data_IF_650490422660
#
_entry.id   IF_650490422660
#
_cell.length_a   1.000
_cell.length_b   1.000
_cell.length_c   1.000
_cell.angle_alpha   90.00
_cell.angle_beta   90.00
_cell.angle_gamma   90.00
#
_symmetry.space_group_name_H-M   'P 1'
#
loop_
_entity.id
_entity.type
_entity.pdbx_description
1 polymer ?
#
# COMPACT_ATOMS: atom_id res chain seq x y z
N UNK A 1 -35.79 -31.47 -19.05
CA UNK A 1 -35.53 -30.41 -18.14
C UNK A 1 -34.70 -29.80 -17.54
N UNK A 2 -33.92 -28.57 -18.22
CA UNK A 2 -32.67 -28.07 -18.13
C UNK A 2 -32.87 -27.64 -16.69
N UNK A 3 -32.03 -27.62 -15.36
CA UNK A 3 -31.82 -26.67 -14.69
C UNK A 3 -30.88 -25.60 -14.55
N UNK A 4 -31.45 -24.50 -14.97
CA UNK A 4 -30.78 -23.36 -14.32
C UNK A 4 -30.20 -23.05 -13.29
N UNK A 5 -28.70 -23.35 -13.03
CA UNK A 5 -28.47 -22.87 -11.61
C UNK A 5 -27.97 -21.37 -11.47
N UNK A 6 -28.45 -20.49 -10.59
CA UNK A 6 -29.12 -19.06 -10.55
C UNK A 6 -27.55 -19.17 -9.77
N UNK A 7 -26.52 -18.50 -10.35
CA UNK A 7 -25.46 -18.39 -9.37
C UNK A 7 -25.97 -16.91 -8.27
N UNK A 8 -25.86 -17.10 -7.01
CA UNK A 8 -26.04 -15.60 -6.53
C UNK A 8 -25.05 -14.70 -6.74
N UNK A 9 -26.01 -13.28 -7.01
CA UNK A 9 -25.43 -12.16 -7.11
C UNK A 9 -24.68 -11.89 -5.79
N UNK A 10 -23.25 -11.69 -6.05
CA UNK A 10 -22.58 -10.46 -4.95
C UNK A 10 -23.19 -9.24 -4.02
N UNK A 11 -24.02 -9.39 -3.13
CA UNK A 11 -24.98 -8.43 -2.54
C UNK A 11 -23.35 -7.69 -1.50
N UNK A 12 -23.95 -6.49 -2.41
CA UNK A 12 -22.52 -5.54 -2.22
C UNK A 12 -22.53 -5.39 -0.17
N UNK A 13 -21.94 -5.54 0.45
CA UNK A 13 -22.02 -5.83 2.24
C UNK A 13 -21.77 -3.87 2.85
N UNK A 14 -22.32 -3.60 3.14
CA UNK A 14 -22.50 -2.67 4.09
C UNK A 14 -21.32 -1.53 4.54
N UNK A 15 -21.66 -0.70 4.00
CA UNK A 15 -20.24 0.32 3.98
C UNK A 15 -19.82 0.15 5.60
N UNK A 16 -18.51 -0.50 5.47
CA UNK A 16 -17.37 0.11 7.05
C UNK A 16 -17.84 1.26 7.02
N UNK A 17 -17.44 1.82 7.84
CA UNK A 17 -16.73 3.69 8.34
C UNK A 17 -15.10 3.34 8.13
N UNK A 18 -14.89 3.71 6.73
CA UNK A 18 -13.44 4.08 6.61
C UNK A 18 -13.66 3.27 4.99
N UNK A 19 -12.36 3.89 4.14
CA UNK A 19 -12.37 4.07 2.93
C UNK A 19 -12.38 3.14 2.08
N UNK A 20 -12.13 2.74 0.33
CA UNK A 20 -12.51 1.96 0.11
C UNK A 20 -10.85 1.05 -0.68
N UNK A 21 -10.82 -0.16 0.34
CA UNK A 21 -9.90 -0.44 0.66
C UNK A 21 -9.27 -1.37 -0.74
N UNK A 22 -10.51 -1.62 -2.07
CA UNK A 22 -9.85 -1.94 -3.20
C UNK A 22 -10.40 -1.14 -4.03
N UNK A 23 -9.93 0.21 -4.45
CA UNK A 23 -10.43 1.17 -5.00
C UNK A 23 -11.22 0.37 -6.67
N UNK A 24 -9.79 -0.26 -7.24
CA UNK A 24 -9.94 -0.90 -8.42
C UNK A 24 -11.11 -1.59 -8.76
N UNK A 25 -11.53 -2.65 -7.72
CA UNK A 25 -12.99 -3.73 -8.02
C UNK A 25 -11.79 -4.74 -8.08
N UNK A 26 -10.42 -5.20 -7.85
CA UNK A 26 -10.06 -5.93 -8.28
C UNK A 26 -10.66 -7.43 -7.82
N UNK A 27 -10.66 -8.52 -8.38
CA UNK A 27 -11.05 -9.99 -7.87
C UNK A 27 -10.55 -10.57 -7.13
N UNK A 28 -10.79 -10.82 -6.01
CA UNK A 28 -10.54 -11.32 -4.65
C UNK A 28 -10.83 -12.77 -4.94
N UNK A 29 -9.61 -13.18 -5.09
CA UNK A 29 -10.05 -15.04 -4.61
C UNK A 29 -10.03 -15.98 -3.48
N UNK A 30 -9.49 -16.65 -3.03
CA UNK A 30 -9.58 -17.71 -1.77
C UNK A 30 -8.38 -17.03 -1.39
N UNK A 31 -6.96 -16.37 -1.55
CA UNK A 31 -5.76 -16.68 -1.42
C UNK A 31 -5.99 -14.83 -1.01
N UNK A 32 -6.71 -13.77 -1.21
CA UNK A 32 -7.02 -12.59 -1.36
C UNK A 32 -7.10 -11.92 -3.13
N UNK A 33 -6.00 -10.98 -2.91
CA UNK A 33 -5.89 -10.43 -4.96
C UNK A 33 -4.64 -9.88 -4.73
N UNK A 34 -4.55 -9.73 -6.16
CA UNK A 34 -3.18 -8.70 -6.85
C UNK A 34 -3.15 -7.47 -6.04
N UNK A 35 -1.81 -6.96 -6.20
CA UNK A 35 -1.46 -5.39 -6.45
C UNK A 35 -2.44 -5.00 -7.21
N UNK A 36 -2.38 -3.80 -6.91
CA UNK A 36 -3.05 -2.45 -7.58
C UNK A 36 -2.38 -2.24 -8.84
N UNK A 37 -0.66 -2.51 -8.64
CA UNK A 37 0.01 -2.29 -9.61
C UNK A 37 0.96 -3.19 -9.60
N UNK A 38 1.94 -3.43 -10.44
CA UNK A 38 2.87 -4.16 -10.90
C UNK A 38 4.47 -3.98 -10.11
N UNK A 39 4.69 -4.29 -9.54
CA UNK A 39 6.47 -3.95 -8.95
C UNK A 39 7.11 -3.18 -10.13
N UNK A 40 6.79 -3.26 -10.55
CA UNK A 40 8.15 -2.32 -11.86
C UNK A 40 6.68 -1.55 -12.79
N UNK A 41 5.91 -1.21 -12.13
CA UNK A 41 4.84 -0.32 -12.93
C UNK A 41 4.96 1.43 -12.25
N UNK A 42 6.09 1.48 -11.58
CA UNK A 42 6.58 2.50 -10.59
C UNK A 42 6.96 4.17 -11.18
N UNK A 43 6.53 3.86 -12.81
CA UNK A 43 6.16 4.96 -13.65
C UNK A 43 5.14 5.34 -13.62
N UNK A 44 4.42 5.05 -12.96
CA UNK A 44 2.81 5.52 -12.79
C UNK A 44 2.56 6.32 -11.98
N UNK A 45 3.55 6.33 -10.69
CA UNK A 45 4.01 7.44 -10.12
C UNK A 45 5.69 7.40 -9.98
N UNK A 46 5.92 8.23 -10.88
CA UNK A 46 7.54 8.66 -11.44
C UNK A 46 7.85 9.64 -10.58
N UNK A 47 7.24 10.41 -9.66
CA UNK A 47 7.71 12.05 -8.92
C UNK A 47 7.73 10.59 -7.47
N UNK A 48 6.84 9.80 -6.89
CA UNK A 48 7.28 8.91 -5.54
C UNK A 48 8.40 7.92 -6.00
N UNK A 49 8.58 7.62 -7.21
CA UNK A 49 9.40 6.64 -7.75
C UNK A 49 10.92 7.36 -7.56
N UNK A 50 10.96 8.35 -8.33
CA UNK A 50 12.00 9.12 -8.24
C UNK A 50 12.73 9.87 -6.65
N UNK A 51 11.57 9.62 -5.77
CA UNK A 51 11.73 10.18 -4.47
C UNK A 51 12.28 9.20 -3.48
N UNK A 52 11.97 8.07 -4.10
CA UNK A 52 12.21 6.66 -3.24
C UNK A 52 13.69 6.17 -4.02
N UNK A 53 14.20 6.47 -5.10
CA UNK A 53 15.64 6.32 -5.48
C UNK A 53 16.59 7.52 -4.41
N UNK A 54 16.12 8.37 -4.68
CA UNK A 54 17.05 9.53 -3.69
C UNK A 54 17.05 9.12 -2.31
N UNK A 55 16.09 9.35 -1.88
CA UNK A 55 15.43 9.66 -0.77
C UNK A 55 14.45 8.44 0.00
N UNK A 56 14.89 6.83 -0.54
CA UNK A 56 13.52 5.51 0.33
C UNK A 56 13.21 5.98 1.89
N UNK A 57 14.00 6.87 2.55
CA UNK A 57 14.04 7.01 3.56
C UNK A 57 12.56 7.63 4.26
N UNK A 58 12.24 8.20 3.23
CA UNK A 58 11.50 9.67 3.13
C UNK A 58 10.17 8.95 2.91
N UNK A 59 10.13 8.64 1.62
CA UNK A 59 8.90 7.20 1.07
C UNK A 59 8.80 6.49 1.96
N UNK A 60 9.41 5.93 2.49
CA UNK A 60 9.31 5.13 3.56
C UNK A 60 8.62 5.51 4.62
N UNK A 61 8.99 6.61 5.70
CA UNK A 61 8.52 7.20 6.63
C UNK A 61 7.28 7.93 6.45
N UNK A 62 6.20 8.52 5.12
CA UNK A 62 5.29 8.73 4.75
C UNK A 62 4.38 8.06 4.60
N UNK A 63 4.81 6.28 4.21
CA UNK A 63 3.98 5.16 3.77
C UNK A 63 3.43 4.93 5.31
N UNK A 64 4.84 4.83 5.74
CA UNK A 64 4.44 4.55 7.12
C UNK A 64 3.48 5.14 8.06
N UNK A 65 3.80 6.23 8.20
CA UNK A 65 2.83 7.36 8.33
C UNK A 65 1.24 7.26 8.48
N UNK A 66 0.91 7.28 6.97
CA UNK A 66 -0.09 7.27 6.23
C UNK A 66 -1.16 6.11 6.83
N UNK A 67 -0.43 4.52 6.52
CA UNK A 67 -0.77 3.54 7.18
C UNK A 67 -1.34 3.76 8.51
N UNK A 68 -0.22 3.81 9.09
CA UNK A 68 -0.66 3.99 10.60
C UNK A 68 -1.42 4.86 11.19
N UNK A 69 -1.79 5.95 10.33
CA UNK A 69 -3.13 6.83 10.75
C UNK A 69 -4.58 5.86 9.77
N UNK A 70 -4.33 5.44 9.07
CA UNK A 70 -5.13 5.07 8.35
C UNK A 70 -5.41 3.66 9.01
N UNK A 71 -4.75 2.93 9.67
CA UNK A 71 -5.04 2.09 10.62
C UNK A 71 -5.93 2.50 11.78
N UNK A 72 -5.18 3.13 12.61
CA UNK A 72 -5.91 4.06 14.05
C UNK A 72 -7.08 4.59 14.30
N UNK A 73 -7.48 5.63 12.63
CA UNK A 73 -8.24 6.17 12.79
C UNK A 73 -9.17 6.41 11.51
N UNK A 74 -8.79 5.50 10.52
CA UNK A 74 -9.33 5.15 9.87
C UNK A 74 -9.78 6.11 8.72
N UNK A 75 -9.34 7.53 8.68
CA UNK A 75 -9.51 8.65 7.84
C UNK A 75 -8.04 8.55 7.51
N UNK A 76 -7.67 9.59 5.91
CA UNK A 76 -6.81 9.98 5.39
C UNK A 76 -5.65 10.77 6.44
N UNK A 77 -4.67 10.97 6.43
CA UNK A 77 -3.81 12.31 7.32
C UNK A 77 -3.90 13.16 6.37
N UNK A 78 -4.20 14.39 7.67
CA UNK A 78 -4.25 15.56 6.88
C UNK A 78 -2.89 16.01 6.18
N UNK A 79 -2.22 15.80 6.89
CA UNK A 79 -0.46 15.99 5.88
C UNK A 79 0.03 15.16 4.80
N UNK A 80 -1.02 13.96 4.41
CA UNK A 80 -0.57 12.98 3.68
C UNK A 80 1.14 12.94 3.49
N UNK A 81 2.10 12.23 4.82
CA UNK A 81 3.02 11.73 5.19
C UNK A 81 3.78 13.38 5.15
N UNK A 82 4.34 13.56 6.13
CA UNK A 82 5.31 14.48 6.36
C UNK A 82 6.83 13.69 6.49
N UNK A 83 8.23 14.50 6.64
CA UNK A 83 9.07 13.90 6.87
C UNK A 83 9.88 14.06 7.99
N UNK A 84 8.96 15.17 8.79
CA UNK A 84 8.49 14.86 10.30
C UNK A 84 8.85 13.93 11.49
N UNK A 85 8.32 12.82 10.84
CA UNK A 85 8.00 11.67 11.78
C UNK A 85 9.21 10.92 11.92
N UNK A 86 9.45 10.54 12.83
CA UNK A 86 10.53 9.61 13.77
C UNK A 86 11.16 8.22 12.70
N UNK A 87 9.93 7.94 11.99
CA UNK A 87 10.26 6.77 11.24
C UNK A 87 10.92 6.88 10.14
N UNK A 88 11.13 8.16 9.72
CA UNK A 88 11.54 8.75 8.42
C UNK A 88 13.21 8.21 8.86
N UNK A 89 13.84 9.43 10.53
CA UNK A 89 14.97 9.16 10.54
C UNK A 89 15.49 7.95 11.11
N UNK A 90 14.80 7.19 11.76
CA UNK A 90 14.76 5.85 12.17
C UNK A 90 14.95 5.03 10.93
N UNK A 91 14.72 4.96 9.99
CA UNK A 91 15.06 4.11 8.67
C UNK A 91 15.78 4.66 7.59
N UNK A 92 16.47 6.30 7.91
CA UNK A 92 17.42 6.69 7.65
C UNK A 92 19.12 5.99 8.30
N UNK A 93 18.70 6.55 9.31
CA UNK A 93 19.90 5.97 10.30
C UNK A 93 19.54 4.31 9.71
N UNK A 94 18.78 3.84 9.95
CA UNK A 94 19.28 2.16 9.99
C UNK A 94 20.05 1.88 8.66
N UNK A 95 19.32 2.32 7.65
CA UNK A 95 20.13 2.81 6.25
C UNK A 95 21.43 2.83 6.47
N UNK A 96 21.85 4.19 6.48
CA UNK A 96 23.25 4.64 6.62
C UNK A 96 24.18 3.92 7.91
N UNK A 97 23.83 3.43 8.91
CA UNK A 97 24.77 2.88 9.60
C UNK A 97 24.62 0.93 9.26
N UNK A 98 23.96 0.65 8.93
CA UNK A 98 23.55 -1.11 8.84
C UNK A 98 23.33 -1.59 7.40
N UNK A 99 23.44 -0.55 6.40
CA UNK A 99 22.28 -0.45 5.27
C UNK A 99 21.10 -1.70 5.16
N UNK A 100 20.38 -2.07 6.19
CA UNK A 100 19.55 -2.99 6.43
C UNK A 100 18.26 -2.61 6.73
N UNK A 101 18.03 -1.20 5.80
CA UNK A 101 16.82 -0.26 5.90
C UNK A 101 15.76 -1.34 5.09
N UNK A 102 15.86 -2.10 4.22
CA UNK A 102 15.28 -2.81 3.17
C UNK A 102 14.54 -4.30 4.54
N UNK A 103 15.03 -4.55 5.81
CA UNK A 103 14.27 -5.38 7.14
C UNK A 103 12.50 -4.22 7.62
N UNK A 104 12.97 -3.05 7.68
CA UNK A 104 11.94 -2.36 7.77
C UNK A 104 10.90 -2.60 6.91
N UNK A 105 11.46 -2.15 5.50
CA UNK A 105 10.51 -2.33 4.54
C UNK A 105 9.67 -3.90 4.55
N UNK A 106 10.16 -4.97 4.86
CA UNK A 106 9.50 -6.31 4.55
C UNK A 106 8.09 -6.30 5.77
N UNK A 107 8.09 -5.34 6.59
CA UNK A 107 7.25 -5.76 7.59
C UNK A 107 6.18 -4.43 7.50
N UNK A 108 6.47 -3.21 7.27
CA UNK A 108 5.89 -2.46 6.39
C UNK A 108 5.40 -2.86 5.31
N UNK A 109 5.61 -3.71 4.69
CA UNK A 109 4.64 -3.95 2.90
C UNK A 109 3.98 -5.29 3.43
N UNK A 110 4.73 -6.22 4.80
CA UNK A 110 3.64 -7.50 4.82
C UNK A 110 1.87 -6.37 5.55
N UNK A 111 2.18 -5.57 6.50
CA UNK A 111 1.04 -4.33 6.78
C UNK A 111 0.33 -4.18 5.80
N UNK A 112 0.73 -3.72 4.80
CA UNK A 112 -0.12 -3.06 3.62
C UNK A 112 -0.79 -4.23 2.82
N UNK A 113 -0.30 -5.50 2.73
CA UNK A 113 -0.48 -6.72 2.20
C UNK A 113 -2.12 -7.22 3.30
N UNK A 114 -1.90 -6.87 4.48
CA UNK A 114 -2.46 -7.83 5.31
C UNK A 114 -3.75 -6.63 5.55
N UNK A 115 -3.89 -5.31 5.59
CA UNK A 115 -4.47 -4.24 5.27
C UNK A 115 -5.75 -4.38 4.35
N UNK A 116 -4.52 -4.80 3.02
CA UNK A 116 -5.27 -4.63 1.53
C UNK A 116 -5.98 -6.00 1.32
N UNK A 117 -5.54 -6.96 2.11
CA UNK A 117 -5.66 -8.49 1.57
C UNK A 117 -4.92 -8.76 0.47
N UNK A 118 -4.29 -8.77 0.45
CA UNK A 118 -3.20 -8.65 -0.70
C UNK A 118 -2.33 -9.79 -0.48
N UNK A 119 -2.60 -11.21 -1.94
CA UNK A 119 -1.86 -12.33 -1.65
C UNK A 119 -0.33 -12.57 -2.09
N UNK A 120 0.30 -13.29 -1.06
CA UNK A 120 1.78 -13.39 -1.09
C UNK A 120 1.94 -13.60 0.05
N UNK A 121 3.45 -13.77 0.33
CA UNK A 121 4.50 -13.97 1.62
C UNK A 121 5.12 -13.27 1.80
N UNK A 122 5.60 -13.82 2.95
CA UNK A 122 7.19 -12.83 3.29
C UNK A 122 8.60 -13.00 2.49
N UNK A 123 8.67 -13.95 2.10
CA UNK A 123 9.54 -14.39 0.73
C UNK A 123 9.62 -13.41 -0.35
N UNK A 124 8.24 -13.41 -1.16
CA UNK A 124 7.91 -12.29 -2.05
C UNK A 124 8.13 -11.38 -2.18
N UNK A 125 7.63 -10.44 -0.65
CA UNK A 125 7.84 -9.35 -0.25
C UNK A 125 9.70 -9.03 0.59
N UNK A 126 10.76 -9.75 0.77
CA UNK A 126 12.06 -9.93 0.78
C UNK A 126 12.26 -9.83 -0.93
N UNK A 127 12.39 -10.26 -1.62
CA UNK A 127 12.71 -10.74 -2.93
C UNK A 127 11.97 -9.36 -3.66
N UNK A 128 11.10 -8.74 -4.03
CA UNK A 128 10.52 -6.94 -4.01
C UNK A 128 11.35 -5.75 -3.29
N UNK A 129 11.76 -6.23 -2.07
CA UNK A 129 12.15 -5.22 -1.46
C UNK A 129 13.94 -5.11 -1.52
N UNK A 130 14.61 -6.39 -1.93
CA UNK A 130 15.84 -6.64 -2.21
C UNK A 130 16.01 -6.52 -3.70
N UNK A 131 15.10 -6.75 -4.77
CA UNK A 131 15.79 -6.57 -6.01
C UNK A 131 15.03 -5.25 -6.51
N UNK A 132 14.67 -4.54 -6.09
CA UNK A 132 13.91 -2.89 -6.05
C UNK A 132 13.16 -2.35 -4.72
N UNK A 133 13.73 -2.25 -4.36
CA UNK A 133 13.75 -1.38 -2.93
C UNK A 133 12.41 -0.02 -3.19
N UNK A 134 13.38 0.72 -4.48
CA UNK A 134 12.26 2.10 -4.48
C UNK A 134 10.60 1.64 -5.59
N UNK A 135 11.15 0.69 -6.47
CA UNK A 135 9.82 -0.01 -6.73
C UNK A 135 8.57 0.10 -5.83
N UNK A 136 9.24 -1.08 -5.08
CA UNK A 136 8.28 -1.88 -3.48
C UNK A 136 7.62 -0.56 -2.67
N UNK A 137 8.95 0.48 -3.00
CA UNK A 137 8.02 1.89 -1.89
C UNK A 137 7.16 2.22 -2.61
N UNK A 138 7.49 2.58 -3.82
CA UNK A 138 6.18 3.40 -5.06
C UNK A 138 4.72 2.15 -4.93
N UNK A 139 5.18 1.34 -5.25
CA UNK A 139 4.18 0.40 -5.16
C UNK A 139 2.94 0.35 -3.54
N UNK A 140 3.67 0.22 -2.51
CA UNK A 140 3.08 0.31 -1.62
C UNK A 140 2.10 2.07 -1.25
N UNK A 141 2.98 3.00 -1.52
CA UNK A 141 2.92 4.46 -1.51
C UNK A 141 0.87 4.45 -2.59
N UNK A 142 1.39 4.15 -3.73
CA UNK A 142 0.61 4.08 -4.65
C UNK A 142 -0.95 2.94 -3.98
N UNK A 143 -0.85 1.87 -3.45
CA UNK A 143 -1.54 1.52 -2.65
C UNK A 143 -2.52 2.02 -1.26
N UNK A 144 -1.83 3.01 -0.62
CA UNK A 144 -1.93 3.72 0.48
C UNK A 144 -2.97 4.72 -0.35
N UNK A 145 -2.34 5.54 -1.69
CA UNK A 145 -3.00 6.49 -1.73
C UNK A 145 -4.24 6.14 -2.63
N UNK A 146 -5.05 4.78 -3.18
CA UNK A 146 -6.07 4.62 -3.74
C UNK A 146 -7.33 4.58 -2.60
N UNK A 147 -6.33 4.06 -1.46
CA UNK A 147 -6.93 4.00 -0.34
C UNK A 147 -7.61 5.63 0.52
N UNK A 148 -6.93 6.14 0.27
CA UNK A 148 -6.87 7.80 0.64
C UNK A 148 -7.82 8.57 -0.06
N UNK A 149 -7.38 8.14 -1.80
CA UNK A 149 -8.38 8.80 -2.88
C UNK A 149 -9.93 8.44 -2.79
N UNK A 150 -9.71 7.13 -2.34
CA UNK A 150 -11.64 6.41 -2.04
C UNK A 150 -12.56 7.21 -1.14
N UNK A 151 -11.58 8.35 -0.16
CA UNK A 151 -12.60 8.95 0.69
C UNK A 151 -13.11 10.24 0.22
N UNK A 152 -12.12 10.77 -1.21
CA UNK A 152 -12.90 12.04 -1.96
C UNK A 152 -12.96 11.83 -3.19
N UNK A 153 -13.67 10.61 -3.02
CA UNK A 153 -14.65 10.74 -4.68
C UNK A 153 -15.54 11.20 -4.69
N UNK A 154 -15.99 11.99 -3.52
CA UNK A 154 -17.05 13.03 -3.75
C UNK A 154 -17.05 14.29 -4.30
N UNK A 155 -15.34 14.89 -4.85
CA UNK A 155 -15.03 15.67 -4.93
C UNK A 155 -13.89 15.80 -5.98
N UNK A 156 -14.49 15.54 -7.48
CA UNK A 156 -14.12 15.66 -8.77
C UNK A 156 -15.16 16.41 -9.26
N UNK A 157 -15.63 17.06 -9.46
CA UNK A 157 -16.46 18.02 -10.20
C UNK A 157 -16.07 19.32 -10.38
#
# INVERSE_FOLDING_TARGET
MAYVEQQPVATQGMVATGGNRNAKNLPIDGEGRQWSNGLFDCCNDAGTCVLSWFCPCVVYGQNKQRLDHLQGKGTPDPEHGGCSSGDCCIHGLITGCCGAGWILQIGTRANVRSRYGIKGDSWSDCCASFWCMPCALTQESQEIMLEEQSFGGHQKA
#
